data_IF_688570552392
#
_entry.id   IF_688570552392
#
_cell.length_a   1.000
_cell.length_b   1.000
_cell.length_c   1.000
_cell.angle_alpha   90.00
_cell.angle_beta   90.00
_cell.angle_gamma   90.00
#
_symmetry.space_group_name_H-M   'P 1'
#
loop_
_entity.id
_entity.type
_entity.pdbx_description
1 polymer ?
#
# COMPACT_ATOMS: atom_id res chain seq x y z
N UNK A 1 18.50 -20.72 -69.72
CA UNK A 1 19.20 -22.07 -68.76
C UNK A 1 20.23 -21.38 -67.61
N UNK A 2 20.00 -21.97 -66.53
CA UNK A 2 20.97 -22.09 -65.17
C UNK A 2 22.12 -22.11 -65.18
N UNK A 3 23.03 -21.20 -64.37
CA UNK A 3 23.85 -21.95 -63.76
C UNK A 3 24.22 -20.60 -62.09
N UNK A 4 23.91 -21.86 -61.12
CA UNK A 4 24.56 -21.19 -59.82
C UNK A 4 25.63 -21.27 -59.54
N UNK A 5 26.47 -20.74 -58.63
CA UNK A 5 27.60 -20.60 -57.75
C UNK A 5 28.51 -20.09 -57.39
N UNK A 6 28.10 -18.86 -55.95
CA UNK A 6 28.67 -19.32 -54.40
C UNK A 6 29.44 -18.36 -53.84
N UNK A 7 28.76 -17.30 -52.98
CA UNK A 7 29.94 -16.96 -52.13
C UNK A 7 29.13 -16.90 -50.66
N UNK A 8 29.67 -18.01 -50.15
CA UNK A 8 29.25 -18.59 -49.34
C UNK A 8 29.84 -17.06 -47.76
N UNK A 9 28.48 -16.33 -47.35
CA UNK A 9 28.55 -15.31 -46.29
C UNK A 9 28.88 -16.10 -45.02
N UNK A 10 30.42 -16.15 -44.97
CA UNK A 10 30.01 -16.57 -43.12
C UNK A 10 30.14 -15.10 -42.30
N UNK A 11 29.02 -14.80 -42.17
CA UNK A 11 28.81 -14.21 -41.68
C UNK A 11 27.71 -15.06 -40.31
N UNK A 12 28.55 -15.78 -38.97
CA UNK A 12 27.99 -16.35 -37.99
C UNK A 12 26.71 -15.78 -37.03
N UNK A 13 25.93 -15.51 -37.27
CA UNK A 13 24.73 -14.46 -36.37
C UNK A 13 24.96 -15.51 -35.23
N UNK A 14 26.37 -14.78 -34.21
CA UNK A 14 25.85 -14.80 -32.82
C UNK A 14 24.70 -14.04 -32.25
N UNK A 15 23.54 -14.85 -31.93
CA UNK A 15 22.54 -14.27 -31.43
C UNK A 15 22.99 -14.20 -29.77
N UNK A 16 22.90 -12.53 -29.66
CA UNK A 16 23.09 -12.23 -28.73
C UNK A 16 21.74 -12.41 -28.18
N UNK A 17 21.53 -13.58 -27.11
CA UNK A 17 20.69 -14.28 -25.85
C UNK A 17 21.04 -13.07 -25.39
N UNK A 18 19.71 -11.44 -25.24
CA UNK A 18 19.33 -10.53 -24.34
C UNK A 18 19.10 -11.27 -23.55
N UNK A 19 19.92 -11.58 -22.27
CA UNK A 19 19.53 -11.77 -20.85
C UNK A 19 18.97 -10.80 -19.97
N UNK A 20 17.46 -10.92 -20.24
CA UNK A 20 16.56 -10.04 -19.63
C UNK A 20 17.29 -9.64 -18.04
N UNK A 21 18.29 -8.88 -17.51
CA UNK A 21 18.48 -8.18 -16.41
C UNK A 21 17.06 -8.32 -15.92
N UNK A 22 17.59 -8.80 -14.37
CA UNK A 22 16.52 -9.36 -13.65
C UNK A 22 16.63 -7.69 -12.63
N UNK A 23 15.71 -6.84 -12.54
CA UNK A 23 15.54 -5.42 -11.47
C UNK A 23 15.85 -5.59 -10.40
N UNK A 24 16.36 -4.59 -9.74
CA UNK A 24 17.80 -4.96 -8.64
C UNK A 24 16.66 -5.28 -7.40
N UNK A 25 15.73 -4.65 -7.73
CA UNK A 25 13.89 -4.68 -6.61
C UNK A 25 13.51 -6.12 -6.54
N UNK A 26 13.91 -6.56 -7.28
CA UNK A 26 13.32 -8.13 -7.15
C UNK A 26 14.40 -9.02 -6.91
N UNK A 27 14.14 -9.72 -5.89
CA UNK A 27 14.15 -11.38 -5.15
C UNK A 27 13.63 -12.22 -5.30
N UNK A 28 14.43 -12.99 -6.60
CA UNK A 28 13.77 -14.38 -6.89
C UNK A 28 13.56 -15.48 -5.85
N UNK A 29 12.30 -16.19 -5.95
CA UNK A 29 12.30 -17.55 -5.10
C UNK A 29 11.96 -18.82 -6.36
N UNK A 30 12.39 -20.17 -5.40
CA UNK A 30 12.22 -21.03 -6.34
C UNK A 30 10.78 -21.64 -6.31
N UNK A 31 9.87 -22.22 -7.25
CA UNK A 31 8.62 -22.81 -6.81
C UNK A 31 8.54 -24.14 -6.34
N UNK A 32 9.97 -24.61 -6.43
CA UNK A 32 10.19 -25.71 -6.17
C UNK A 32 10.51 -26.55 -4.31
N UNK A 33 11.34 -24.80 -3.49
CA UNK A 33 11.59 -24.56 -2.18
C UNK A 33 10.70 -24.92 -1.87
N UNK A 34 10.84 -25.85 -0.35
CA UNK A 34 10.46 -26.25 0.02
C UNK A 34 9.94 -25.01 1.94
N UNK A 35 10.88 -24.11 1.37
CA UNK A 35 10.90 -22.69 2.35
C UNK A 35 10.79 -21.13 1.39
N UNK A 36 9.71 -21.94 0.13
CA UNK A 36 9.02 -20.62 -0.62
C UNK A 36 8.48 -20.00 0.37
N UNK A 37 7.82 -20.03 0.98
CA UNK A 37 6.93 -18.83 1.76
C UNK A 37 8.04 -17.94 2.79
N UNK A 38 9.21 -18.33 3.20
CA UNK A 38 10.14 -18.13 3.74
C UNK A 38 11.20 -16.75 3.06
N UNK A 39 11.24 -17.26 2.02
CA UNK A 39 11.19 -16.05 0.54
C UNK A 39 10.97 -15.23 -0.10
N UNK A 40 9.35 -16.12 0.14
CA UNK A 40 8.38 -14.55 -0.50
C UNK A 40 9.00 -13.42 0.60
N UNK A 41 8.67 -13.95 1.89
CA UNK A 41 8.52 -12.76 3.03
C UNK A 41 10.02 -11.70 2.83
N UNK A 42 11.52 -12.71 2.53
CA UNK A 42 12.56 -12.06 2.06
C UNK A 42 12.48 -11.13 1.20
N UNK A 43 11.48 -11.81 0.26
CA UNK A 43 11.51 -10.49 -0.98
C UNK A 43 10.60 -9.55 -0.93
N UNK A 44 9.30 -9.40 -0.25
CA UNK A 44 9.19 -8.28 0.17
C UNK A 44 9.43 -7.63 1.27
N UNK A 45 10.49 -7.83 1.87
CA UNK A 45 11.22 -7.12 2.93
C UNK A 45 12.82 -6.85 2.09
N UNK A 46 13.56 -7.07 0.88
CA UNK A 46 13.65 -6.96 -0.47
C UNK A 46 13.65 -5.54 -1.08
N UNK A 47 12.16 -5.59 -1.41
CA UNK A 47 11.21 -4.39 -1.89
C UNK A 47 11.38 -3.40 -1.22
N UNK A 48 11.69 -3.53 -0.03
CA UNK A 48 11.54 -2.39 1.43
C UNK A 48 12.41 -0.84 0.77
N UNK A 49 13.56 -1.16 0.57
CA UNK A 49 14.13 0.53 0.39
C UNK A 49 13.53 0.81 -0.95
N UNK A 50 13.67 0.02 -2.00
CA UNK A 50 12.67 0.40 -3.26
C UNK A 50 11.45 1.06 -3.22
N UNK A 51 10.83 0.60 -2.15
CA UNK A 51 9.44 1.02 -2.04
C UNK A 51 9.58 2.81 -1.13
N UNK A 52 10.76 2.62 -0.39
CA UNK A 52 10.49 4.11 0.40
C UNK A 52 11.15 5.31 -0.64
N UNK A 53 11.90 4.40 -1.64
CA UNK A 53 12.67 5.74 -2.41
C UNK A 53 11.93 5.88 -3.79
N UNK A 54 10.66 4.95 -4.28
CA UNK A 54 10.27 4.96 -5.43
C UNK A 54 10.72 4.20 -6.21
N UNK A 55 10.25 3.55 -7.66
CA UNK A 55 10.67 2.82 -8.81
C UNK A 55 10.65 4.05 -9.98
N UNK A 56 11.29 4.97 -10.36
CA UNK A 56 11.09 6.02 -11.49
C UNK A 56 10.59 4.87 -12.64
N UNK A 57 11.55 3.79 -12.25
CA UNK A 57 11.15 3.08 -14.04
C UNK A 57 10.17 2.15 -14.21
N UNK A 58 9.29 2.05 -13.09
CA UNK A 58 7.80 1.67 -13.52
C UNK A 58 7.06 2.63 -12.79
N UNK A 59 7.24 3.98 -12.40
CA UNK A 59 6.17 5.05 -12.31
C UNK A 59 5.66 4.88 -10.84
N UNK A 60 6.19 4.43 -9.98
CA UNK A 60 5.75 3.75 -8.42
C UNK A 60 6.30 5.53 -7.45
N UNK A 61 5.68 5.56 -7.54
CA UNK A 61 6.29 6.85 -6.26
C UNK A 61 6.52 6.06 -5.18
N UNK A 62 7.16 7.17 -4.21
CA UNK A 62 8.08 6.83 -2.77
C UNK A 62 6.46 6.33 -2.31
N UNK A 63 6.69 5.34 -0.57
CA UNK A 63 5.71 5.58 0.38
C UNK A 63 6.29 6.13 1.29
N UNK A 64 7.26 7.07 1.38
CA UNK A 64 8.02 7.33 2.90
C UNK A 64 8.62 8.98 2.33
N UNK A 65 8.08 9.56 2.52
CA UNK A 65 6.49 9.59 3.25
C UNK A 65 5.51 9.25 1.94
N UNK A 66 4.68 8.20 2.39
CA UNK A 66 3.17 8.11 1.96
C UNK A 66 2.52 9.17 1.40
N UNK A 67 2.34 10.04 0.28
CA UNK A 67 1.42 10.75 0.08
C UNK A 67 0.15 10.62 -0.26
N UNK A 68 -0.91 11.18 -0.15
CA UNK A 68 -2.44 11.50 -0.36
C UNK A 68 -2.96 12.45 -0.48
N UNK A 69 -3.22 13.05 -1.67
CA UNK A 69 -4.20 14.61 -2.17
C UNK A 69 -5.02 14.83 -1.18
N UNK A 70 -6.27 13.51 -0.57
CA UNK A 70 -7.32 13.89 -0.30
C UNK A 70 -7.95 12.16 0.12
N UNK A 71 -7.99 12.28 1.58
CA UNK A 71 -9.00 11.15 2.25
C UNK A 71 -10.30 11.43 2.73
N UNK A 72 -11.23 11.61 1.65
CA UNK A 72 -12.56 11.61 2.78
C UNK A 72 -13.59 10.63 3.34
N UNK A 73 -13.78 10.34 3.91
CA UNK A 73 -14.81 9.70 5.53
C UNK A 73 -15.65 10.06 5.54
N UNK A 74 -16.47 9.20 5.78
CA UNK A 74 -18.13 9.81 6.70
C UNK A 74 -18.15 8.32 7.35
N UNK A 75 -18.81 8.89 8.85
CA UNK A 75 -19.08 8.08 9.63
C UNK A 75 -20.77 7.54 9.54
N UNK A 76 -21.20 8.35 9.62
CA UNK A 76 -22.99 8.21 9.98
C UNK A 76 -23.27 8.90 8.43
N UNK A 77 -24.45 8.16 7.82
CA UNK A 77 -25.49 8.82 7.20
C UNK A 77 -26.32 10.21 7.67
N UNK A 78 -27.03 11.02 6.89
CA UNK A 78 -27.99 12.31 7.34
C UNK A 78 -27.54 13.42 7.48
N UNK A 79 -28.45 14.18 7.54
CA UNK A 79 -27.69 16.26 8.04
C UNK A 79 -26.85 15.84 9.01
N UNK A 80 -26.76 15.48 10.06
CA UNK A 80 -26.07 15.50 11.15
C UNK A 80 -24.59 14.38 10.91
N UNK A 81 -24.80 13.96 10.03
CA UNK A 81 -23.71 12.87 9.43
C UNK A 81 -22.27 13.29 9.92
N UNK A 82 -21.23 12.48 10.73
CA UNK A 82 -19.84 13.16 10.81
C UNK A 82 -19.31 13.02 9.12
N UNK A 83 -18.84 14.14 8.58
CA UNK A 83 -18.06 13.81 7.56
C UNK A 83 -16.32 14.38 7.72
N UNK A 84 -15.57 13.73 7.42
CA UNK A 84 -13.72 14.32 7.58
C UNK A 84 -13.29 14.32 6.07
N UNK A 85 -12.86 14.89 5.79
CA UNK A 85 -11.65 15.94 4.80
C UNK A 85 -10.33 16.16 5.07
N UNK A 86 -9.46 15.02 4.61
CA UNK A 86 -8.22 15.02 5.14
C UNK A 86 -7.53 15.18 3.62
N UNK A 87 -6.59 16.71 3.62
CA UNK A 87 -5.97 16.71 2.67
C UNK A 87 -4.45 17.04 2.95
N UNK A 88 -3.51 17.02 1.53
CA UNK A 88 -2.16 17.06 1.35
C UNK A 88 -1.58 15.92 2.88
N UNK A 89 -2.17 15.10 2.75
CA UNK A 89 -1.66 13.32 3.88
C UNK A 89 -0.33 13.23 3.53
N UNK A 90 0.54 13.01 4.47
CA UNK A 90 1.81 12.65 4.21
C UNK A 90 1.58 11.15 5.93
N UNK A 91 2.13 10.49 5.40
CA UNK A 91 2.61 9.17 5.90
C UNK A 91 3.96 8.82 6.43
N UNK A 92 4.44 8.68 7.77
CA UNK A 92 5.76 8.87 7.50
C UNK A 92 5.55 7.41 8.38
N UNK A 93 6.65 6.76 7.90
CA UNK A 93 6.78 5.04 8.41
C UNK A 93 6.30 3.68 7.63
N UNK A 94 5.64 3.95 7.15
CA UNK A 94 4.55 2.94 6.09
C UNK A 94 5.75 2.19 5.34
N UNK A 95 6.61 2.61 5.10
CA UNK A 95 8.04 1.36 4.43
C UNK A 95 8.71 0.67 5.26
N UNK A 96 8.39 1.18 7.03
CA UNK A 96 9.35 0.58 8.04
C UNK A 96 8.26 -1.13 8.55
N UNK A 97 7.77 -1.85 7.65
CA UNK A 97 6.99 -2.66 7.79
C UNK A 97 7.87 -3.93 8.31
N UNK A 98 7.12 -4.86 8.74
CA UNK A 98 7.97 -6.44 9.03
C UNK A 98 6.67 -7.42 8.47
N UNK A 99 6.95 -8.25 7.55
CA UNK A 99 6.20 -9.41 6.96
C UNK A 99 6.17 -10.37 8.17
N UNK A 100 4.95 -10.68 8.73
CA UNK A 100 5.11 -11.91 9.44
C UNK A 100 4.60 -12.87 8.88
N UNK A 101 3.65 -13.16 8.28
CA UNK A 101 3.19 -14.80 7.08
C UNK A 101 2.54 -13.76 6.54
N UNK A 102 2.62 -14.92 5.07
CA UNK A 102 1.83 -15.11 4.01
C UNK A 102 1.60 -16.47 3.41
N UNK A 103 0.90 -16.21 2.94
CA UNK A 103 0.08 -17.83 2.58
C UNK A 103 -0.53 -17.29 0.81
N UNK A 104 0.12 -18.34 0.25
CA UNK A 104 -0.32 -17.92 -1.18
C UNK A 104 -1.43 -18.48 -1.60
N UNK A 105 -1.85 -17.98 -2.89
CA UNK A 105 -3.67 -17.69 -3.30
C UNK A 105 -3.05 -19.90 -3.82
N UNK A 106 -4.31 -20.11 -3.45
CA UNK A 106 -4.65 -21.79 -3.95
C UNK A 106 -6.12 -21.76 -4.23
N UNK A 107 -5.82 -22.35 -6.03
CA UNK A 107 -7.57 -22.37 -6.61
C UNK A 107 -8.10 -20.77 -6.41
N UNK A 108 -9.52 -20.82 -5.72
CA UNK A 108 -10.42 -19.88 -5.09
C UNK A 108 -9.50 -19.19 -3.91
N UNK A 109 -9.08 -20.27 -3.80
CA UNK A 109 -9.11 -19.52 -2.16
C UNK A 109 -8.09 -18.24 -2.40
N UNK A 110 -7.71 -17.07 -1.60
CA UNK A 110 -7.28 -15.99 -1.40
C UNK A 110 -5.60 -16.11 -0.80
N UNK A 111 -4.68 -15.33 -1.34
CA UNK A 111 -3.78 -15.07 -0.94
C UNK A 111 -3.84 -14.21 0.64
N UNK A 112 -2.86 -14.52 1.98
CA UNK A 112 -2.89 -13.95 3.06
C UNK A 112 -1.65 -13.39 3.45
N UNK A 113 -1.77 -12.08 3.83
CA UNK A 113 -0.62 -11.54 4.56
C UNK A 113 -0.49 -10.76 5.74
N UNK A 114 0.28 -11.10 6.52
CA UNK A 114 0.40 -10.34 7.76
C UNK A 114 1.51 -9.16 8.23
N UNK A 115 1.21 -8.06 8.02
CA UNK A 115 2.38 -6.97 8.08
C UNK A 115 2.36 -6.17 9.41
N UNK A 116 3.67 -6.04 10.15
CA UNK A 116 3.27 -5.27 11.28
C UNK A 116 4.05 -4.11 10.95
N UNK A 117 3.72 -2.84 11.41
CA UNK A 117 4.24 -1.35 11.46
C UNK A 117 4.44 -0.80 12.85
N UNK A 118 5.84 -0.32 13.40
CA UNK A 118 5.90 0.13 14.63
C UNK A 118 5.76 1.05 14.72
N UNK A 119 5.41 2.29 13.84
CA UNK A 119 5.36 3.32 13.95
C UNK A 119 4.82 4.45 12.62
N UNK A 120 3.70 4.54 13.06
CA UNK A 120 3.38 5.26 11.41
C UNK A 120 2.83 6.73 11.69
N UNK A 121 3.30 8.13 11.41
CA UNK A 121 2.98 9.26 12.41
C UNK A 121 2.51 9.86 10.60
N UNK A 122 1.27 11.06 11.04
CA UNK A 122 0.18 11.22 9.93
C UNK A 122 -0.07 12.71 10.45
N UNK A 123 0.34 13.67 9.09
CA UNK A 123 0.44 15.13 9.04
C UNK A 123 -1.05 15.30 8.05
N UNK A 124 -2.18 15.93 8.42
CA UNK A 124 -2.59 16.25 7.07
C UNK A 124 -3.57 17.85 7.30
N UNK A 125 -4.43 18.28 6.39
CA UNK A 125 -4.98 19.48 6.69
C UNK A 125 -6.10 18.58 6.64
N UNK A 126 -6.89 18.88 7.50
CA UNK A 126 -8.57 18.71 8.06
C UNK A 126 -9.88 19.71 7.98
N UNK A 127 -10.69 18.98 7.22
CA UNK A 127 -12.03 19.63 7.19
C UNK A 127 -12.88 19.22 7.95
N UNK A 128 -13.97 18.91 8.61
CA UNK A 128 -15.19 18.27 9.06
C UNK A 128 -16.10 18.92 9.02
N UNK A 129 -17.84 18.50 9.85
CA UNK A 129 -18.60 18.46 9.83
C UNK A 129 -19.64 17.44 10.46
N UNK A 130 -20.41 18.17 11.21
CA UNK A 130 -21.11 16.91 12.09
C UNK A 130 -21.31 16.43 13.37
N UNK A 131 -21.40 15.40 13.89
CA UNK A 131 -20.98 14.97 15.10
C UNK A 131 -20.27 13.99 14.88
N UNK A 132 -18.85 13.77 15.58
CA UNK A 132 -17.99 12.86 15.95
C UNK A 132 -18.66 12.14 17.18
N UNK A 133 -19.09 11.27 16.97
CA UNK A 133 -19.74 9.86 17.99
C UNK A 133 -20.59 10.94 18.54
N UNK A 134 -20.34 11.70 19.87
CA UNK A 134 -21.40 12.43 20.39
C UNK A 134 -20.85 14.07 20.56
N UNK A 135 -19.84 14.02 19.91
CA UNK A 135 -18.86 15.41 20.29
C UNK A 135 -19.42 16.51 18.59
N UNK A 136 -19.79 17.63 18.60
CA UNK A 136 -20.45 18.55 17.93
C UNK A 136 -18.57 19.07 16.91
N UNK A 137 -17.81 18.15 16.03
CA UNK A 137 -16.81 18.39 15.24
C UNK A 137 -16.83 18.95 14.38
N UNK A 138 -17.44 20.24 13.71
CA UNK A 138 -17.43 20.65 12.93
C UNK A 138 -16.20 22.07 12.89
N UNK A 139 -15.29 21.69 11.93
CA UNK A 139 -13.87 22.59 12.01
C UNK A 139 -12.91 22.30 10.57
N UNK A 140 -12.15 23.14 11.24
CA UNK A 140 -10.79 22.79 9.93
C UNK A 140 -9.57 23.37 10.40
N UNK A 141 -8.51 22.68 10.54
CA UNK A 141 -7.19 22.92 11.07
C UNK A 141 -6.05 21.97 10.83
N UNK A 142 -5.19 21.61 11.37
CA UNK A 142 -4.55 20.94 11.14
C UNK A 142 -4.57 19.61 11.96
N UNK A 143 -4.36 18.27 11.46
CA UNK A 143 -4.69 17.03 12.22
C UNK A 143 -3.10 16.54 12.21
N UNK A 144 -2.90 15.90 13.34
CA UNK A 144 -1.64 14.61 13.27
C UNK A 144 -2.27 13.56 13.94
N UNK A 145 -1.49 12.40 13.41
CA UNK A 145 -1.43 11.23 14.64
C UNK A 145 -0.31 10.63 14.31
N UNK A 146 -0.49 10.12 15.39
CA UNK A 146 0.84 8.72 15.94
C UNK A 146 0.05 7.41 16.12
N UNK A 147 0.19 6.26 15.59
CA UNK A 147 -0.06 5.34 15.40
C UNK A 147 0.89 4.04 15.84
N UNK A 148 1.09 3.53 17.11
CA UNK A 148 2.40 2.66 17.72
C UNK A 148 1.61 0.98 17.48
N UNK A 149 2.21 0.23 16.93
CA UNK A 149 2.39 -0.93 16.93
C UNK A 149 0.93 -1.54 15.88
N UNK A 150 1.18 -0.89 14.54
CA UNK A 150 0.18 -1.46 13.56
C UNK A 150 -0.10 -3.07 13.35
N UNK A 151 -0.90 -3.43 13.19
CA UNK A 151 -0.97 -4.77 12.07
C UNK A 151 -2.34 -4.63 11.20
N UNK A 152 -1.52 -5.21 9.92
CA UNK A 152 -2.46 -4.77 8.94
C UNK A 152 -2.12 -6.68 8.36
N UNK A 153 -3.65 -6.94 8.54
CA UNK A 153 -4.06 -8.26 7.62
C UNK A 153 -4.82 -7.96 6.26
N UNK A 154 -4.11 -8.62 5.06
CA UNK A 154 -4.17 -8.05 4.43
C UNK A 154 -4.48 -9.56 3.08
N UNK A 155 -5.71 -9.71 2.56
CA UNK A 155 -6.43 -10.48 1.71
C UNK A 155 -6.93 -10.39 0.23
N UNK A 156 -6.21 -11.17 -0.85
CA UNK A 156 -6.63 -10.91 -2.07
C UNK A 156 -6.56 -11.75 -2.77
N UNK A 157 -7.68 -11.53 -4.32
CA UNK A 157 -7.48 -12.30 -5.35
C UNK A 157 -6.61 -11.79 -6.48
N UNK A 158 -5.69 -13.31 -7.09
CA UNK A 158 -4.64 -12.58 -7.99
C UNK A 158 -5.55 -13.58 -9.00
N UNK A 159 -4.86 -12.97 -10.07
CA UNK A 159 -5.05 -13.45 -11.50
C UNK A 159 -4.07 -13.14 -12.57
N UNK A 160 -4.13 -13.82 -13.92
CA UNK A 160 -2.66 -13.61 -14.72
C UNK A 160 -3.24 -13.12 -15.87
N UNK A 161 -2.28 -12.50 -16.29
CA UNK A 161 -2.71 -11.81 -17.67
C UNK A 161 -1.52 -12.12 -18.82
N UNK A 162 -1.53 -12.57 -19.45
CA UNK A 162 -0.57 -12.54 -21.03
C UNK A 162 -0.37 -10.81 -21.47
N UNK A 163 1.10 -10.62 -21.52
CA UNK A 163 1.46 -9.85 -21.86
C UNK A 163 2.49 -9.88 -23.14
N UNK A 164 3.25 -9.18 -24.04
CA UNK A 164 3.66 -9.52 -24.86
C UNK A 164 5.36 -9.25 -24.36
N UNK A 165 5.44 -9.02 -22.74
CA UNK A 165 6.49 -8.87 -21.75
C UNK A 165 6.92 -10.64 -21.82
N UNK A 166 5.88 -10.96 -21.87
CA UNK A 166 5.11 -12.54 -20.91
C UNK A 166 3.86 -12.58 -19.67
N UNK A 167 3.73 -13.44 -18.94
CA UNK A 167 3.06 -13.55 -18.12
C UNK A 167 3.12 -12.64 -16.93
N UNK A 168 2.12 -11.91 -16.68
CA UNK A 168 2.09 -10.85 -14.92
C UNK A 168 1.26 -11.64 -14.18
N UNK A 169 1.64 -11.26 -13.00
CA UNK A 169 0.50 -11.32 -12.11
C UNK A 169 -0.70 -9.65 -12.09
N UNK A 170 -2.06 -10.05 -11.46
CA UNK A 170 -2.85 -8.91 -11.57
C UNK A 170 -3.30 -9.05 -9.96
N UNK A 171 -3.72 -8.11 -9.10
CA UNK A 171 -4.10 -8.41 -7.57
C UNK A 171 -5.73 -7.46 -8.38
N UNK A 172 -6.67 -8.73 -8.19
CA UNK A 172 -8.19 -8.41 -8.29
C UNK A 172 -8.73 -7.21 -7.62
N UNK A 173 -8.55 -8.41 -6.11
CA UNK A 173 -9.32 -7.75 -5.04
C UNK A 173 -8.22 -8.09 -4.11
N UNK A 174 -8.32 -6.51 -3.66
CA UNK A 174 -7.30 -6.26 -2.27
C UNK A 174 -8.44 -6.05 -0.64
N UNK A 175 -8.69 -6.94 0.51
CA UNK A 175 -8.86 -6.12 1.59
C UNK A 175 -7.87 -6.66 2.61
N UNK A 176 -8.34 -5.14 3.38
CA UNK A 176 -7.14 -4.95 4.40
C UNK A 176 -7.92 -4.65 5.40
N UNK A 177 -6.99 -5.23 6.68
CA UNK A 177 -7.87 -5.13 7.87
C UNK A 177 -6.64 -4.47 8.76
N UNK A 178 -6.98 -3.56 9.57
CA UNK A 178 -6.05 -2.43 10.21
C UNK A 178 -6.15 -2.62 11.91
N UNK A 179 -5.48 -3.12 12.84
CA UNK A 179 -5.32 -3.34 13.93
C UNK A 179 -4.24 -2.04 14.93
N UNK A 180 -4.74 -1.65 15.63
CA UNK A 180 -3.45 -0.20 16.05
C UNK A 180 -3.91 -0.32 17.63
N UNK A 181 -2.72 -0.59 17.88
CA UNK A 181 -2.62 -1.03 19.46
C UNK A 181 -2.21 0.61 20.16
N UNK A 182 -2.10 1.43 19.83
CA UNK A 182 -1.72 2.92 20.83
C UNK A 182 -2.32 3.81 19.52
N UNK A 183 -2.89 4.53 19.54
CA UNK A 183 -3.53 5.75 18.94
C UNK A 183 -3.26 6.74 19.51
N UNK A 184 -2.82 7.44 18.83
CA UNK A 184 -2.84 9.36 19.45
C UNK A 184 -3.23 9.93 17.96
N UNK A 185 -4.60 10.95 18.46
CA UNK A 185 -5.14 12.01 17.97
C UNK A 185 -5.24 12.85 17.83
N UNK A 186 -4.73 13.95 16.77
CA UNK A 186 -4.80 15.65 17.49
C UNK A 186 -4.74 16.41 16.83
N UNK A 187 -5.35 17.33 17.12
CA UNK A 187 -5.96 18.85 16.21
C UNK A 187 -5.34 20.10 16.46
N UNK A 188 -5.42 20.86 15.65
CA UNK A 188 -4.68 22.19 16.13
C UNK A 188 -5.25 23.26 15.22
N UNK A 189 -5.37 24.48 15.86
CA UNK A 189 -5.76 25.56 14.33
C UNK A 189 -7.10 25.75 14.64
N UNK A 190 -7.87 25.08 15.30
CA UNK A 190 -9.25 24.74 15.22
C UNK A 190 -10.12 26.18 15.93
N UNK A 191 -11.32 26.19 15.65
CA UNK A 191 -12.44 26.71 16.04
C UNK A 191 -11.58 28.17 16.16
N UNK A 192 -11.49 28.86 15.39
CA UNK A 192 -11.01 30.49 15.44
C UNK A 192 -9.33 30.27 16.31
N UNK A 193 -8.65 29.45 17.25
CA UNK A 193 -7.80 29.33 18.14
C UNK A 193 -8.31 29.27 19.41
N UNK A 194 -9.81 29.10 19.83
CA UNK A 194 -10.53 28.93 20.58
C UNK A 194 -10.00 27.63 21.84
N UNK A 195 -8.82 28.04 22.77
CA UNK A 195 -8.51 27.13 23.24
C UNK A 195 -9.10 26.13 24.37
N UNK A 196 -9.69 26.64 24.80
CA UNK A 196 -11.29 25.56 25.28
C UNK A 196 -11.73 24.45 24.69
N UNK A 197 -11.86 25.05 23.68
CA UNK A 197 -12.78 24.45 23.03
C UNK A 197 -11.80 23.14 21.98
N UNK A 198 -10.24 23.45 21.86
CA UNK A 198 -9.21 22.62 21.30
C UNK A 198 -8.78 21.54 22.41
N UNK A 199 -8.82 21.91 23.50
CA UNK A 199 -7.76 20.98 24.65
C UNK A 199 -9.04 19.91 24.78
N UNK A 200 -10.75 20.74 25.03
CA UNK A 200 -11.89 19.50 25.09
C UNK A 200 -11.49 18.42 23.60
N UNK A 201 -11.61 19.09 22.70
CA UNK A 201 -11.86 18.08 21.39
C UNK A 201 -10.44 17.42 21.55
N UNK A 202 -9.02 17.88 21.80
CA UNK A 202 -7.99 16.52 21.95
C UNK A 202 -7.99 16.07 23.39
N UNK A 203 -9.00 16.03 24.48
CA UNK A 203 -8.72 15.53 25.74
C UNK A 203 -9.75 13.84 24.91
N UNK A 204 -10.87 14.82 24.55
CA UNK A 204 -11.93 13.52 23.76
C UNK A 204 -11.22 12.33 22.42
N UNK A 205 -10.04 13.16 22.06
CA UNK A 205 -9.38 12.25 20.99
C UNK A 205 -8.79 11.29 21.24
N UNK A 206 -8.16 11.94 22.86
CA UNK A 206 -6.52 11.03 23.59
C UNK A 206 -7.59 9.76 24.11
N UNK A 207 -8.78 10.35 24.60
CA UNK A 207 -9.56 9.14 25.80
C UNK A 207 -10.22 8.26 24.91
N UNK A 208 -10.73 8.96 23.68
CA UNK A 208 -11.58 8.09 22.84
C UNK A 208 -11.07 7.45 21.22
N UNK A 209 -9.71 7.72 21.10
CA UNK A 209 -8.86 7.52 19.42
C UNK A 209 -9.55 5.48 19.06
N UNK A 210 -9.60 4.76 20.38
CA UNK A 210 -9.63 3.50 19.76
C UNK A 210 -11.16 3.59 19.28
N UNK A 211 -12.29 4.04 19.54
CA UNK A 211 -13.55 4.03 19.41
C UNK A 211 -13.94 4.66 18.35
N UNK A 212 -12.90 6.35 17.63
CA UNK A 212 -13.09 7.20 16.57
C UNK A 212 -12.09 6.24 15.32
N UNK A 213 -11.20 5.59 16.05
CA UNK A 213 -10.73 4.76 14.74
C UNK A 213 -11.54 3.47 14.14
N UNK A 214 -12.17 2.60 15.18
CA UNK A 214 -13.37 1.68 14.92
C UNK A 214 -14.70 2.23 14.20
N UNK A 215 -14.75 3.54 14.46
CA UNK A 215 -15.85 3.89 13.59
C UNK A 215 -15.75 4.31 12.53
N UNK A 216 -14.29 4.88 11.86
CA UNK A 216 -13.78 5.50 10.75
C UNK A 216 -13.32 4.15 9.95
N UNK A 217 -13.08 3.04 10.43
CA UNK A 217 -12.42 2.00 9.78
C UNK A 217 -12.59 1.43 9.04
N UNK A 218 -14.34 0.91 8.82
CA UNK A 218 -14.91 0.68 7.16
C UNK A 218 -14.63 1.47 5.82
N UNK A 219 -14.84 2.36 6.10
CA UNK A 219 -14.47 3.54 4.90
C UNK A 219 -12.94 3.76 4.87
N UNK A 220 -11.77 3.65 5.42
CA UNK A 220 -10.42 3.52 5.60
C UNK A 220 -9.94 2.56 4.98
N UNK A 221 -10.63 0.94 5.49
CA UNK A 221 -10.21 0.19 4.76
C UNK A 221 -10.53 -0.01 3.34
N UNK A 222 -11.74 0.35 2.77
CA UNK A 222 -12.20 0.35 1.94
C UNK A 222 -11.24 1.22 0.89
N UNK A 223 -10.56 2.47 1.00
CA UNK A 223 -9.83 3.49 0.59
C UNK A 223 -8.36 2.94 0.32
N UNK A 224 -8.06 2.64 1.36
CA UNK A 224 -6.87 2.19 1.28
C UNK A 224 -6.51 0.67 0.69
N UNK A 225 -7.48 -0.44 0.57
CA UNK A 225 -7.89 -1.34 -0.25
C UNK A 225 -7.42 -1.07 -1.48
N UNK A 226 -8.22 0.31 -2.10
CA UNK A 226 -7.78 0.65 -3.61
C UNK A 226 -6.46 1.21 -3.76
N UNK A 227 -5.86 1.96 -2.80
CA UNK A 227 -4.69 2.65 -2.95
C UNK A 227 -3.45 1.68 -3.20
N UNK A 228 -3.33 0.72 -2.16
CA UNK A 228 -2.73 -0.53 -2.26
C UNK A 228 -2.72 -1.66 -3.51
N UNK A 229 -3.75 -1.41 -3.75
CA UNK A 229 -4.05 -2.50 -4.95
C UNK A 229 -3.54 -1.69 -6.10
N UNK A 230 -3.57 -0.42 -6.76
CA UNK A 230 -2.95 0.33 -7.38
C UNK A 230 -1.56 0.48 -7.38
N UNK A 231 -1.30 0.38 -5.75
CA UNK A 231 0.52 -0.04 -5.58
C UNK A 231 1.08 -0.88 -6.30
N UNK A 232 0.16 -2.20 -5.97
CA UNK A 232 0.44 -3.69 -6.15
C UNK A 232 0.44 -4.25 -7.20
N UNK A 233 -0.30 -3.32 -8.14
CA UNK A 233 -0.37 -3.77 -9.75
C UNK A 233 0.30 -2.38 -10.19
N UNK A 234 1.23 -1.78 -10.11
CA UNK A 234 1.96 -0.88 -11.09
C UNK A 234 3.00 -1.61 -10.81
N UNK A 235 4.03 -2.17 -9.47
CA UNK A 235 4.85 -3.32 -10.00
C UNK A 235 4.43 -4.79 -10.30
N UNK A 236 3.56 -5.36 -10.24
CA UNK A 236 3.00 -6.85 -10.79
C UNK A 236 3.04 -6.59 -12.40
N UNK A 237 2.21 -4.83 -13.05
CA UNK A 237 1.97 -4.98 -14.37
C UNK A 237 3.32 -4.94 -15.25
N UNK A 238 4.37 -4.37 -14.57
CA UNK A 238 6.06 -4.06 -15.45
C UNK A 238 6.61 -5.25 -15.11
N UNK A 239 6.22 -6.59 -14.14
CA UNK A 239 7.44 -7.48 -13.84
C UNK A 239 6.47 -8.19 -14.23
N UNK A 240 7.24 -9.85 -15.13
CA UNK A 240 6.70 -10.61 -15.66
C UNK A 240 6.96 -11.98 -14.33
N UNK A 241 5.63 -12.63 -14.41
CA UNK A 241 6.10 -13.69 -13.17
C UNK A 241 7.22 -14.43 -12.86
N UNK A 242 7.71 -15.00 -14.16
CA UNK A 242 9.41 -15.55 -14.13
C UNK A 242 10.06 -15.10 -13.69
N UNK A 243 10.44 -13.43 -13.48
CA UNK A 243 11.79 -12.92 -12.44
C UNK A 243 11.25 -12.75 -11.44
N UNK A 244 9.80 -12.87 -10.34
CA UNK A 244 9.76 -13.43 -9.05
C UNK A 244 9.80 -14.77 -8.75
N UNK A 245 9.30 -15.92 -9.00
CA UNK A 245 9.26 -17.00 -8.99
C UNK A 245 9.92 -18.22 -10.25
N UNK A 246 10.87 -18.83 -9.93
CA UNK A 246 11.41 -19.65 -11.05
C UNK A 246 11.15 -20.54 -11.01
N UNK A 247 11.19 -22.15 -11.88
CA UNK A 247 11.21 -23.40 -11.27
C UNK A 247 11.98 -24.14 -10.67
#
# INVERSE_FOLDING_TARGET
MLKFVTICCLLGWAGWAVGQEIPPYIKQCRRSDPGLTDCLKEALQHLRPYLSSGIPEIKLPSVEPFVMDQLSLQLTGGPQGYRINLKNMEVFGASNFTVRSIKLADGSKPFETRLTIPRLTIHAKYTSSGVLIIIPASGSGDFDAVFEGVTADVKGLVSTNEKPTGMHLRVEKLDLNLSIKKPRLSVSKIFNNNRILTEATNLFLKENGHEVLRALQPQLQKKLSSEFTGIANQLLDNVPIHFFIVD
#
